data_IF_211690492148
#
_entry.id   IF_211690492148
#
_cell.length_a   1.000
_cell.length_b   1.000
_cell.length_c   1.000
_cell.angle_alpha   90.00
_cell.angle_beta   90.00
_cell.angle_gamma   90.00
#
_symmetry.space_group_name_H-M   'P 1'
#
loop_
_entity.id
_entity.type
_entity.pdbx_description
1 polymer ?
#
# COMPACT_ATOMS: atom_id res chain seq x y z
N UNK A 1 -2.26 13.73 -17.44
CA UNK A 1 -3.13 15.17 -17.75
C UNK A 1 -3.83 15.14 -16.66
N UNK A 2 -3.94 16.32 -15.39
CA UNK A 2 -4.44 16.25 -14.33
C UNK A 2 -5.64 17.29 -14.73
N UNK A 3 -6.70 16.53 -15.30
CA UNK A 3 -7.89 17.45 -15.73
C UNK A 3 -8.82 17.56 -14.15
N UNK A 4 -8.20 18.40 -13.46
CA UNK A 4 -8.89 18.62 -11.97
C UNK A 4 -10.25 19.70 -11.99
N UNK A 5 -10.98 19.61 -11.42
CA UNK A 5 -12.19 20.85 -11.26
C UNK A 5 -10.68 22.11 -10.85
N UNK A 6 -9.49 22.29 -10.23
CA UNK A 6 -9.18 23.37 -10.12
C UNK A 6 -8.05 23.56 -11.22
N UNK A 7 -7.96 24.98 -11.13
CA UNK A 7 -6.81 25.68 -12.05
C UNK A 7 -5.56 25.34 -11.96
N UNK A 8 -4.45 24.80 -12.51
CA UNK A 8 -3.12 24.68 -12.39
C UNK A 8 -2.44 25.26 -11.27
N UNK A 9 -2.51 26.85 -10.92
CA UNK A 9 -1.82 27.53 -10.05
C UNK A 9 -2.68 27.32 -8.82
N UNK A 10 -3.77 27.09 -8.66
CA UNK A 10 -4.35 26.88 -7.45
C UNK A 10 -3.61 25.24 -6.71
N UNK A 11 -4.17 24.49 -7.89
CA UNK A 11 -3.74 23.04 -7.09
C UNK A 11 -2.08 23.00 -7.25
N UNK A 12 -0.80 23.64 -7.11
CA UNK A 12 0.83 23.79 -7.01
C UNK A 12 0.24 23.74 -4.87
N UNK A 13 -0.12 24.83 -4.90
CA UNK A 13 -0.76 24.95 -2.92
C UNK A 13 -1.45 23.83 -2.66
N UNK A 14 -2.71 23.89 -3.36
CA UNK A 14 -3.80 23.11 -2.28
C UNK A 14 -3.38 22.05 -2.05
N UNK A 15 -3.14 20.90 -3.28
CA UNK A 15 -2.17 19.55 -3.15
C UNK A 15 -1.40 19.13 -2.27
N UNK A 16 -0.13 19.82 -1.76
CA UNK A 16 -0.14 19.49 -1.05
C UNK A 16 -0.17 20.11 0.54
N UNK A 17 -1.07 20.85 0.93
CA UNK A 17 -1.71 21.30 2.26
C UNK A 17 -2.48 20.42 2.31
N UNK A 18 -3.67 19.66 1.34
CA UNK A 18 -4.70 18.61 1.95
C UNK A 18 -4.12 17.48 2.00
N UNK A 19 -2.74 17.03 1.02
CA UNK A 19 -2.64 15.69 1.39
C UNK A 19 -1.15 15.57 2.91
N UNK A 20 -0.93 16.91 3.14
CA UNK A 20 -0.55 16.87 4.69
C UNK A 20 -1.38 16.85 5.96
N UNK A 21 -2.63 18.12 5.38
CA UNK A 21 -3.82 17.82 6.50
C UNK A 21 -4.31 16.34 6.63
N UNK A 22 -4.26 15.23 5.87
CA UNK A 22 -4.85 14.51 5.53
C UNK A 22 -3.74 13.02 6.67
N UNK A 23 -2.76 13.85 5.58
CA UNK A 23 -1.64 12.85 6.73
C UNK A 23 -1.13 13.06 8.19
N UNK A 24 -1.35 13.95 8.94
CA UNK A 24 -1.42 14.54 9.52
C UNK A 24 -2.35 13.60 10.86
N UNK A 25 -3.97 14.30 10.37
CA UNK A 25 -5.29 13.66 10.78
C UNK A 25 -5.15 11.75 10.69
N UNK A 26 -4.39 11.39 9.61
CA UNK A 26 -4.27 9.81 9.61
C UNK A 26 -3.19 9.62 10.81
N UNK A 27 -2.10 9.90 11.02
CA UNK A 27 -1.18 9.80 12.05
C UNK A 27 -2.07 9.98 13.35
N UNK A 28 -2.46 11.01 13.49
CA UNK A 28 -3.36 11.29 14.76
C UNK A 28 -4.76 9.89 15.42
N UNK A 29 -5.00 10.08 14.32
CA UNK A 29 -6.16 8.91 14.02
C UNK A 29 -5.26 7.36 14.62
N UNK A 30 -4.24 6.99 14.21
CA UNK A 30 -3.23 6.07 14.04
C UNK A 30 -2.84 5.72 15.52
N UNK A 31 -2.47 7.00 16.20
CA UNK A 31 -1.72 7.39 17.85
C UNK A 31 -3.02 6.69 18.45
N UNK A 32 -4.01 7.33 18.36
CA UNK A 32 -5.50 7.11 19.57
C UNK A 32 -6.05 5.74 19.19
N UNK A 33 -6.11 4.99 18.12
CA UNK A 33 -6.83 3.69 17.98
C UNK A 33 -5.90 2.91 18.11
N UNK A 34 -4.34 2.53 18.49
CA UNK A 34 -3.16 1.46 17.78
C UNK A 34 -3.22 0.32 17.20
N UNK A 35 -3.42 1.04 16.17
CA UNK A 35 -4.04 0.26 15.07
C UNK A 35 -2.91 -1.20 14.54
N UNK A 36 -3.04 -1.84 14.80
CA UNK A 36 -2.19 -2.80 13.95
C UNK A 36 -3.50 -4.07 13.25
N UNK A 37 -2.49 -4.00 12.07
CA UNK A 37 -3.19 -5.08 10.90
C UNK A 37 -3.05 -6.46 11.36
N UNK A 38 -1.82 -7.14 12.11
CA UNK A 38 -1.36 -8.47 12.23
C UNK A 38 -1.88 -8.86 14.04
N UNK A 39 -1.66 -7.09 14.69
CA UNK A 39 -2.71 -7.54 15.81
C UNK A 39 -4.05 -7.91 15.68
N UNK A 40 -4.53 -7.67 14.79
CA UNK A 40 -6.03 -7.61 14.38
C UNK A 40 -6.32 -9.08 14.64
N UNK A 41 -6.01 -9.63 13.18
CA UNK A 41 -5.90 -10.99 13.36
C UNK A 41 -4.91 -11.85 14.57
N UNK A 42 -4.47 -12.02 15.12
CA UNK A 42 -3.73 -12.31 16.24
C UNK A 42 -5.17 -12.91 17.72
N UNK A 43 -5.42 -11.00 17.79
CA UNK A 43 -6.57 -10.65 18.95
C UNK A 43 -7.98 -11.47 18.56
N UNK A 44 -8.50 -11.76 17.53
CA UNK A 44 -9.68 -12.32 17.03
C UNK A 44 -9.65 -13.50 17.02
N UNK A 45 -8.14 -14.44 16.97
CA UNK A 45 -8.06 -15.79 17.61
C UNK A 45 -8.06 -16.24 18.67
N UNK A 46 -6.66 -15.54 19.23
CA UNK A 46 -6.15 -15.38 20.76
C UNK A 46 -7.47 -15.43 21.75
N UNK A 47 -7.67 -13.87 21.47
CA UNK A 47 -9.06 -13.45 22.46
C UNK A 47 -10.26 -13.58 22.37
N UNK A 48 -10.33 -12.97 21.28
CA UNK A 48 -11.77 -13.77 20.29
C UNK A 48 -12.30 -11.82 20.84
N UNK A 49 -11.30 -10.88 20.48
CA UNK A 49 -11.79 -9.83 20.82
C UNK A 49 -11.76 -9.06 19.24
N UNK A 50 -12.78 -8.36 18.80
CA UNK A 50 -13.03 -7.83 17.44
C UNK A 50 -12.74 -6.56 17.12
N UNK A 51 -12.73 -5.51 18.28
CA UNK A 51 -12.20 -4.07 18.30
C UNK A 51 -11.32 -3.94 17.51
N UNK A 52 -10.32 -4.26 17.04
CA UNK A 52 -9.08 -4.06 16.27
C UNK A 52 -9.67 -4.80 14.53
N UNK A 53 -10.34 -5.73 14.67
CA UNK A 53 -10.96 -6.41 13.28
C UNK A 53 -12.10 -5.78 12.62
N UNK A 54 -12.80 -4.99 13.66
CA UNK A 54 -13.73 -4.26 12.69
C UNK A 54 -12.90 -2.76 12.52
N UNK A 55 -12.01 -2.25 12.99
CA UNK A 55 -11.05 -1.22 12.32
C UNK A 55 -10.78 -1.43 10.82
N UNK A 56 -9.79 -2.79 11.00
CA UNK A 56 -9.09 -3.65 9.65
C UNK A 56 -10.34 -3.67 8.84
N UNK A 57 -11.70 -3.76 8.56
CA UNK A 57 -12.88 -3.97 8.22
C UNK A 57 -13.31 -2.80 7.41
N UNK A 58 -13.75 -1.80 8.36
CA UNK A 58 -13.82 -0.28 8.19
C UNK A 58 -12.55 0.63 7.38
N UNK A 59 -10.94 -0.01 7.11
CA UNK A 59 -10.28 0.35 6.20
C UNK A 59 -10.33 -0.02 5.08
N UNK A 60 -10.86 -1.05 4.64
CA UNK A 60 -11.44 -1.83 3.80
C UNK A 60 -12.74 -1.30 2.73
N UNK A 61 -13.62 -1.06 3.87
CA UNK A 61 -14.71 -0.46 3.30
C UNK A 61 -14.61 0.87 2.56
N UNK A 62 -13.91 2.07 4.09
CA UNK A 62 -14.16 3.00 3.55
C UNK A 62 -12.94 3.67 2.24
N UNK A 63 -11.89 2.59 2.31
CA UNK A 63 -10.50 2.99 1.24
C UNK A 63 -11.70 2.71 -0.29
N UNK A 64 -12.36 1.60 -0.34
CA UNK A 64 -13.28 0.94 -1.18
C UNK A 64 -14.28 2.09 -1.39
N UNK A 65 -15.44 2.79 -0.73
CA UNK A 65 -16.56 4.01 -0.84
C UNK A 65 -15.20 5.06 -1.36
N UNK A 66 -14.57 5.64 -0.58
CA UNK A 66 -13.52 6.63 -1.33
C UNK A 66 -13.14 6.60 -2.65
N UNK A 67 -12.65 5.34 -2.98
CA UNK A 67 -12.02 4.90 -4.50
C UNK A 67 -13.55 4.91 -5.47
N UNK A 68 -14.77 4.38 -5.16
CA UNK A 68 -16.07 4.84 -5.70
C UNK A 68 -16.39 6.15 -6.09
N UNK A 69 -16.24 6.81 -4.94
CA UNK A 69 -16.26 8.11 -4.74
C UNK A 69 -15.81 9.00 -5.70
N UNK A 70 -14.51 8.83 -5.96
CA UNK A 70 -13.50 9.42 -6.82
C UNK A 70 -13.86 9.29 -8.56
N UNK A 71 -14.08 7.74 -8.08
CA UNK A 71 -14.50 7.39 -9.77
C UNK A 71 -16.01 8.34 -10.62
N UNK A 72 -16.93 8.37 -9.25
CA UNK A 72 -18.29 9.33 -9.93
C UNK A 72 -17.50 10.57 -10.01
N UNK A 73 -16.65 11.07 -9.57
CA UNK A 73 -16.70 12.20 -9.46
C UNK A 73 -16.18 12.89 -10.27
N UNK A 74 -14.82 12.56 -10.64
CA UNK A 74 -13.79 12.81 -11.77
C UNK A 74 -13.17 10.99 -12.63
N UNK A 75 -13.83 10.88 -13.55
CA UNK A 75 -14.00 9.12 -14.05
C UNK A 75 -12.66 9.85 -14.75
N UNK A 76 -12.23 10.61 -15.45
CA UNK A 76 -10.57 10.99 -15.95
C UNK A 76 -9.50 10.85 -15.04
N UNK A 77 -9.72 10.93 -14.14
CA UNK A 77 -8.62 11.37 -12.86
C UNK A 77 -7.96 9.31 -12.33
N UNK A 78 -8.54 8.48 -13.05
CA UNK A 78 -8.45 7.47 -12.53
C UNK A 78 -8.75 6.29 -13.66
N UNK A 79 -8.31 6.34 -14.63
CA UNK A 79 -8.32 5.63 -16.46
C UNK A 79 -8.06 4.19 -16.24
N UNK A 80 -7.72 3.27 -14.35
CA UNK A 80 -7.48 2.09 -14.82
C UNK A 80 -8.64 1.50 -13.43
N UNK A 81 -9.34 2.24 -13.40
CA UNK A 81 -10.51 1.86 -11.82
C UNK A 81 -11.62 0.72 -12.51
N UNK A 82 -11.35 -0.61 -11.59
CA UNK A 82 -11.19 -2.39 -11.86
C UNK A 82 -10.60 -2.46 -12.78
N UNK A 83 -9.72 -2.79 -12.97
CA UNK A 83 -8.57 -3.60 -13.53
C UNK A 83 -9.30 -5.28 -14.10
N UNK A 84 -10.10 -5.35 -12.68
CA UNK A 84 -10.72 -7.01 -12.81
C UNK A 84 -11.72 -6.64 -13.95
N UNK A 85 -12.69 -6.03 -14.25
CA UNK A 85 -13.93 -5.33 -15.03
C UNK A 85 -13.38 -4.97 -15.96
N UNK A 86 -11.90 -4.46 -16.71
CA UNK A 86 -11.58 -4.74 -17.52
C UNK A 86 -10.86 -5.02 -18.60
N UNK A 87 -9.93 -5.84 -17.79
CA UNK A 87 -8.77 -7.35 -17.93
C UNK A 87 -9.41 -8.10 -17.13
N UNK A 88 -9.12 -9.34 -17.35
CA UNK A 88 -9.49 -10.39 -16.56
C UNK A 88 -9.04 -10.75 -15.25
N UNK A 89 -9.35 -10.99 -13.91
CA UNK A 89 -8.79 -11.08 -13.05
C UNK A 89 -7.78 -11.93 -12.49
N UNK A 90 -7.39 -12.31 -13.41
CA UNK A 90 -6.37 -12.62 -13.04
C UNK A 90 -4.86 -12.12 -13.86
N UNK A 91 -5.08 -10.96 -14.64
CA UNK A 91 -4.03 -10.11 -15.01
C UNK A 91 -3.53 -9.05 -14.27
N UNK A 92 -2.16 -8.52 -14.41
CA UNK A 92 -1.07 -7.84 -13.31
C UNK A 92 -2.43 -6.30 -12.91
N UNK A 93 -1.97 -5.93 -12.16
CA UNK A 93 -2.36 -4.41 -11.39
C UNK A 93 -1.81 -3.96 -12.16
N UNK A 94 -2.16 -2.28 -13.10
CA UNK A 94 -1.57 -1.26 -13.43
C UNK A 94 -0.27 -0.89 -13.06
N UNK A 95 0.59 -1.28 -13.38
CA UNK A 95 1.83 -0.56 -11.96
C UNK A 95 3.18 -1.84 -12.06
N UNK A 96 2.85 -3.25 -12.01
CA UNK A 96 3.99 -3.87 -12.36
C UNK A 96 4.75 -4.33 -13.20
N UNK A 97 5.37 -5.00 -13.36
CA UNK A 97 7.09 -4.45 -14.08
C UNK A 97 6.24 -5.51 -15.62
N UNK A 98 6.32 -4.66 -16.94
CA UNK A 98 5.93 -4.89 -18.02
C UNK A 98 6.95 -6.32 -18.42
N UNK A 99 5.75 -7.24 -18.99
CA UNK A 99 5.98 -8.40 -19.82
C UNK A 99 6.39 -9.83 -19.58
N UNK A 100 5.21 -10.44 -19.10
CA UNK A 100 5.45 -11.29 -17.93
C UNK A 100 3.97 -12.27 -18.28
N UNK A 101 4.82 -13.59 -17.67
CA UNK A 101 2.76 -14.50 -17.95
C UNK A 101 1.97 -13.90 -16.69
N UNK A 102 1.19 -14.32 -16.63
CA UNK A 102 0.36 -14.22 -15.46
C UNK A 102 0.78 -14.95 -14.26
N UNK A 103 1.41 -16.12 -13.97
CA UNK A 103 1.96 -16.83 -13.54
C UNK A 103 3.24 -16.78 -12.72
N UNK A 104 3.61 -15.60 -13.38
CA UNK A 104 4.94 -14.83 -12.65
C UNK A 104 4.77 -13.63 -12.04
N UNK A 105 3.38 -12.81 -12.15
CA UNK A 105 2.81 -11.94 -11.11
C UNK A 105 2.71 -12.45 -10.06
N UNK A 106 1.87 -13.97 -10.27
CA UNK A 106 1.49 -14.50 -8.65
C UNK A 106 2.22 -15.18 -7.82
N UNK A 107 3.03 -15.46 -8.53
CA UNK A 107 4.98 -15.77 -7.56
C UNK A 107 5.22 -14.67 -7.20
N UNK A 108 5.05 -13.40 -8.31
CA UNK A 108 6.11 -12.41 -7.40
C UNK A 108 5.26 -11.35 -6.35
N UNK A 109 3.96 -11.94 -6.13
CA UNK A 109 2.99 -11.52 -5.15
C UNK A 109 3.02 -12.21 -3.50
N UNK A 110 3.12 -13.60 -4.02
CA UNK A 110 3.35 -14.80 -2.90
C UNK A 110 4.50 -14.92 -2.12
N UNK A 111 5.60 -15.15 -2.96
CA UNK A 111 6.62 -14.72 -2.42
C UNK A 111 6.87 -13.76 -1.60
N UNK A 112 7.09 -12.42 -1.89
CA UNK A 112 7.62 -11.22 -1.31
C UNK A 112 6.30 -10.69 0.08
N UNK A 113 5.54 -11.37 -0.55
CA UNK A 113 3.66 -11.08 0.71
C UNK A 113 4.08 -12.24 2.00
N UNK A 114 4.63 -13.32 1.71
CA UNK A 114 5.29 -14.19 2.40
C UNK A 114 5.92 -13.56 3.22
N UNK A 115 7.69 -13.25 2.73
CA UNK A 115 8.39 -12.70 3.29
C UNK A 115 8.36 -11.45 4.36
N UNK A 116 7.52 -10.50 3.73
CA UNK A 116 6.94 -9.22 4.52
C UNK A 116 6.19 -9.52 5.49
N UNK A 117 5.92 -10.57 5.39
CA UNK A 117 4.48 -11.24 6.59
C UNK A 117 5.40 -11.56 7.70
N UNK A 118 6.62 -12.31 7.17
CA UNK A 118 7.55 -13.18 8.30
C UNK A 118 8.28 -11.50 8.88
N UNK A 119 8.46 -10.86 8.12
CA UNK A 119 9.64 -9.63 9.11
C UNK A 119 8.50 -9.11 9.80
N UNK A 120 7.51 -8.77 9.28
CA UNK A 120 6.92 -7.93 10.33
C UNK A 120 5.86 -8.78 11.69
N UNK A 121 6.18 -9.84 11.74
CA UNK A 121 5.77 -10.93 13.18
C UNK A 121 7.38 -11.03 14.02
N UNK A 122 8.38 -10.82 13.30
CA UNK A 122 9.82 -10.88 14.08
C UNK A 122 9.78 -9.21 14.78
N UNK A 123 9.48 -8.23 13.35
CA UNK A 123 9.28 -6.93 14.26
C UNK A 123 8.15 -6.79 15.44
N UNK A 124 6.95 -7.19 15.39
CA UNK A 124 6.09 -6.96 16.30
C UNK A 124 5.05 -6.24 15.85
N UNK A 125 4.79 -5.86 14.59
CA UNK A 125 4.34 -4.78 14.18
C UNK A 125 4.07 -4.51 12.69
N UNK A 126 2.86 -3.98 11.94
CA UNK A 126 2.54 -3.83 10.98
C UNK A 126 3.54 -2.19 10.63
N UNK A 127 3.69 -2.44 9.05
CA UNK A 127 4.52 -1.62 8.51
C UNK A 127 3.81 0.42 9.39
N UNK A 128 2.74 0.09 9.02
CA UNK A 128 1.60 1.63 9.58
C UNK A 128 2.24 1.73 10.86
N UNK A 129 2.34 0.87 11.35
CA UNK A 129 2.24 1.19 13.65
C UNK A 129 3.53 1.29 13.62
N UNK A 130 5.00 0.80 13.04
CA UNK A 130 6.15 1.19 12.71
C UNK A 130 6.00 2.16 12.32
N UNK A 131 5.65 3.17 11.68
CA UNK A 131 5.50 4.26 10.96
C UNK A 131 5.14 5.60 12.51
N UNK A 132 3.71 5.03 13.07
CA UNK A 132 3.26 5.46 14.36
C UNK A 132 4.25 5.80 15.44
N UNK A 133 4.69 4.44 16.20
CA UNK A 133 5.91 4.27 16.88
C UNK A 133 7.09 5.12 16.77
N UNK A 134 7.56 5.32 15.45
CA UNK A 134 8.86 6.81 15.02
C UNK A 134 8.15 7.72 15.53
N UNK A 135 6.78 7.66 15.24
CA UNK A 135 6.33 9.24 15.60
C UNK A 135 5.97 9.56 17.51
N UNK A 136 5.90 8.44 17.94
CA UNK A 136 5.56 7.95 19.15
C UNK A 136 7.03 8.66 19.92
N UNK A 137 8.12 8.60 19.56
CA UNK A 137 9.54 8.38 19.81
C UNK A 137 9.90 7.15 19.94
N UNK A 138 9.81 5.93 19.34
CA UNK A 138 10.58 5.02 19.37
C UNK A 138 11.59 5.27 18.78
N UNK A 139 12.87 4.58 19.06
CA UNK A 139 14.19 4.33 17.82
C UNK A 139 13.83 3.36 16.87
N UNK A 140 13.11 1.88 17.46
CA UNK A 140 13.22 0.78 16.71
C UNK A 140 12.45 1.22 15.41
N UNK A 141 11.38 1.63 15.48
CA UNK A 141 10.07 2.43 14.62
C UNK A 141 10.99 3.57 13.77
N UNK A 142 11.47 4.25 13.93
CA UNK A 142 12.43 4.92 13.22
C UNK A 142 13.24 4.54 12.55
N UNK A 143 14.40 3.64 12.88
CA UNK A 143 15.32 3.01 11.99
C UNK A 143 14.47 1.83 11.32
N UNK A 144 13.23 1.57 11.34
CA UNK A 144 12.47 0.43 10.72
C UNK A 144 11.87 1.51 9.26
N UNK A 145 11.53 2.91 9.83
CA UNK A 145 10.75 3.75 8.48
C UNK A 145 11.90 4.36 7.60
N UNK A 146 13.22 4.38 8.07
CA UNK A 146 14.51 4.57 6.89
C UNK A 146 14.89 3.58 6.33
N UNK A 147 14.83 2.37 6.93
CA UNK A 147 15.21 1.09 6.33
C UNK A 147 14.03 1.06 5.06
N UNK A 148 12.64 1.16 5.23
CA UNK A 148 11.73 0.93 4.92
C UNK A 148 11.49 1.86 3.25
N UNK A 149 12.49 3.17 3.82
CA UNK A 149 12.32 4.16 2.62
C UNK A 149 13.57 4.43 1.64
N UNK A 150 14.92 3.63 2.36
CA UNK A 150 16.18 3.35 1.41
C UNK A 150 15.66 2.48 1.08
N UNK A 151 15.01 0.79 1.17
CA UNK A 151 14.78 -0.05 0.43
C UNK A 151 14.02 0.61 -0.58
N UNK A 152 13.01 0.98 -0.71
CA UNK A 152 12.29 1.48 -1.70
C UNK A 152 13.09 2.08 -3.00
N UNK A 153 13.47 2.87 -2.47
CA UNK A 153 14.48 3.40 -3.69
C UNK A 153 15.73 2.20 -4.41
N UNK A 154 16.33 1.64 -3.16
CA UNK A 154 17.04 0.81 -4.12
C UNK A 154 15.96 -0.64 -4.67
N UNK A 155 15.08 -0.79 -4.31
CA UNK A 155 13.80 -1.73 -5.19
C UNK A 155 13.84 -1.02 -6.61
N UNK A 156 13.45 0.12 -6.71
CA UNK A 156 12.78 1.05 -7.68
C UNK A 156 14.30 0.66 -8.54
N UNK A 157 15.50 1.46 -8.25
CA UNK A 157 16.69 1.78 -8.92
C UNK A 157 17.57 0.71 -9.74
N UNK A 158 17.66 -0.68 -8.47
CA UNK A 158 18.05 -1.76 -8.98
C UNK A 158 17.57 -3.12 -9.37
N UNK A 159 16.78 -3.59 -8.44
CA UNK A 159 16.04 -4.68 -8.07
C UNK A 159 14.55 -4.74 -9.36
N UNK A 160 14.39 -3.62 -9.20
CA UNK A 160 13.39 -4.28 -10.44
C UNK A 160 13.84 -4.08 -11.96
N UNK A 161 14.80 -4.14 -12.39
CA UNK A 161 14.88 -4.53 -13.33
C UNK A 161 16.20 -5.85 -13.69
N UNK A 162 16.77 -6.13 -12.22
CA UNK A 162 17.41 -7.73 -12.06
C UNK A 162 16.02 -8.76 -12.12
N UNK A 163 15.02 -8.14 -11.50
CA UNK A 163 14.04 -9.60 -11.27
C UNK A 163 13.19 -9.54 -12.89
N UNK A 164 12.85 -8.40 -13.44
CA UNK A 164 12.42 -8.84 -15.26
C UNK A 164 13.72 -9.37 -15.81
N UNK A 165 14.64 -8.98 -15.35
CA UNK A 165 15.48 -9.73 -16.31
C UNK A 165 16.11 -11.31 -16.24
N UNK A 166 15.87 -11.73 -14.94
CA UNK A 166 15.82 -13.67 -14.07
C UNK A 166 14.39 -13.92 -14.96
N UNK A 167 12.90 -12.79 -14.75
CA UNK A 167 12.11 -13.93 -15.23
C UNK A 167 11.80 -14.14 -16.42
N UNK A 168 12.23 -13.22 -17.44
CA UNK A 168 12.73 -13.36 -19.12
C UNK A 168 13.71 -14.58 -18.90
N UNK A 169 14.86 -14.51 -18.38
CA UNK A 169 15.64 -15.76 -18.36
C UNK A 169 14.95 -17.22 -17.90
N UNK A 170 13.94 -16.95 -17.43
CA UNK A 170 13.42 -18.66 -16.58
C UNK A 170 12.57 -18.51 -17.29
N UNK A 171 12.00 -17.84 -18.83
CA UNK A 171 11.18 -18.64 -19.61
C UNK A 171 9.65 -18.22 -19.84
N UNK A 172 9.76 -17.72 -18.64
CA UNK A 172 8.39 -16.90 -18.10
C UNK A 172 8.38 -15.22 -19.16
N UNK A 173 8.87 -14.92 -19.91
CA UNK A 173 8.94 -13.91 -21.33
C UNK A 173 7.29 -13.87 -22.16
N UNK A 174 6.87 -12.67 -22.22
CA UNK A 174 5.98 -12.84 -23.24
C UNK A 174 7.11 -12.47 -24.53
#
# INVERSE_FOLDING_TARGET
MATGILPKEVAVYAVPLVTLFIGLLVGYLGQRSGFCSIGAFRDYFLFRHTRLLSGYLALILASLAGYLLFWFLTPGAMEHFFWAFTSNPFTPVPGAPAGLVPAAYLMFSVIPGFLVGFICVLLGGCPFRQAVMASEGSYKGAFFVIGMCVGSILFGAILSGWIVGIMKALGFGA
#
